data_IF_134346855103
#
_entry.id   IF_134346855103
#
_cell.length_a   1.000
_cell.length_b   1.000
_cell.length_c   1.000
_cell.angle_alpha   90.00
_cell.angle_beta   90.00
_cell.angle_gamma   90.00
#
_symmetry.space_group_name_H-M   'P 1'
#
loop_
_entity.id
_entity.type
_entity.pdbx_description
1 polymer ?
#
# COMPACT_ATOMS: atom_id res chain seq x y z
N UNK A 1 0.23 18.91 11.38
CA UNK A 1 -0.40 17.45 11.17
C UNK A 1 -0.17 16.28 12.25
N UNK A 2 1.49 16.33 12.50
CA UNK A 2 1.97 15.09 13.45
C UNK A 2 1.24 15.32 14.85
N UNK A 3 0.62 16.56 15.21
CA UNK A 3 0.16 16.48 16.87
C UNK A 3 -1.64 15.75 16.34
N UNK A 4 -2.08 16.06 15.69
CA UNK A 4 -3.68 15.30 15.35
C UNK A 4 -3.12 14.08 15.17
N UNK A 5 -2.11 13.28 14.54
CA UNK A 5 -2.15 11.95 14.23
C UNK A 5 -1.65 11.20 15.11
N UNK A 6 -1.09 11.97 16.48
CA UNK A 6 -0.92 11.38 17.33
C UNK A 6 -2.03 11.23 18.62
N UNK A 7 -2.78 12.21 18.47
CA UNK A 7 -3.82 12.70 19.32
C UNK A 7 -4.80 11.36 18.99
N UNK A 8 -4.68 10.78 17.73
CA UNK A 8 -6.39 10.22 17.15
C UNK A 8 -5.95 8.36 17.02
N UNK A 9 -4.51 8.26 17.54
CA UNK A 9 -4.20 6.62 17.73
C UNK A 9 -4.49 6.34 19.19
N UNK A 10 -5.55 4.97 18.76
CA UNK A 10 -5.61 4.42 19.83
C UNK A 10 -4.92 2.89 19.31
N UNK A 11 -3.65 2.58 20.54
CA UNK A 11 -3.04 1.79 20.16
C UNK A 11 -2.55 0.56 21.38
N UNK A 12 -3.55 -0.34 21.24
CA UNK A 12 -3.70 -1.60 22.45
C UNK A 12 -2.60 -2.54 22.13
N UNK A 13 -1.62 -2.50 22.71
CA UNK A 13 -0.46 -3.72 22.26
C UNK A 13 0.51 -3.57 21.27
N UNK A 14 1.42 -2.05 21.38
CA UNK A 14 2.05 -2.06 20.46
C UNK A 14 2.88 -2.49 19.45
N UNK A 15 2.07 -3.69 18.34
CA UNK A 15 3.12 -3.98 17.95
C UNK A 15 4.27 -3.26 17.24
N UNK A 16 5.37 -3.74 17.77
CA UNK A 16 7.25 -3.19 17.47
C UNK A 16 7.76 -3.57 16.26
N UNK A 17 7.39 -4.73 15.30
CA UNK A 17 7.72 -5.26 14.36
C UNK A 17 8.03 -3.68 12.98
N UNK A 18 6.47 -3.45 13.05
CA UNK A 18 6.51 -2.78 12.00
C UNK A 18 7.79 -1.32 11.66
N UNK A 19 7.76 -0.71 13.32
CA UNK A 19 9.19 0.11 13.31
C UNK A 19 10.22 -0.54 13.45
N UNK A 20 10.49 -1.88 14.11
CA UNK A 20 11.72 -2.32 13.92
C UNK A 20 11.88 -2.58 12.17
N UNK A 21 11.46 -2.98 11.16
CA UNK A 21 11.20 -2.80 9.56
C UNK A 21 12.23 -2.15 9.19
N UNK A 22 10.66 -0.47 9.60
CA UNK A 22 11.76 0.46 9.28
C UNK A 22 12.89 1.30 9.46
N UNK A 23 13.62 0.99 10.90
CA UNK A 23 14.69 1.04 11.32
C UNK A 23 15.50 0.15 10.93
N UNK A 24 15.33 -0.99 10.35
CA UNK A 24 16.16 -2.03 9.66
C UNK A 24 16.39 -1.05 8.39
N UNK A 25 15.43 -0.79 7.57
CA UNK A 25 15.65 0.21 5.89
C UNK A 25 16.68 1.47 6.58
N UNK A 26 16.04 1.90 7.63
CA UNK A 26 17.06 3.40 7.91
C UNK A 26 18.68 2.85 8.21
N UNK A 27 18.68 1.87 8.99
CA UNK A 27 20.10 1.33 9.32
C UNK A 27 20.92 1.07 8.04
N UNK A 28 20.31 -0.05 7.34
CA UNK A 28 20.38 -0.36 5.61
C UNK A 28 21.35 0.82 4.83
N UNK A 29 20.39 1.84 5.02
CA UNK A 29 20.67 3.00 4.37
C UNK A 29 21.82 3.20 4.96
N UNK A 30 21.89 3.94 5.63
CA UNK A 30 23.06 4.69 6.70
C UNK A 30 24.02 3.80 6.51
N UNK A 31 24.38 2.35 6.94
CA UNK A 31 25.59 1.71 6.55
C UNK A 31 25.79 1.17 5.68
N UNK A 32 25.30 0.51 4.90
CA UNK A 32 25.17 -0.02 3.41
C UNK A 32 25.64 0.86 2.45
N UNK A 33 24.77 1.83 2.90
CA UNK A 33 24.74 2.60 0.97
C UNK A 33 25.47 3.18 0.75
N UNK A 34 26.54 3.94 2.09
CA UNK A 34 26.95 5.00 2.56
C UNK A 34 26.42 6.50 2.40
N UNK A 35 25.57 6.86 2.73
CA UNK A 35 24.19 7.79 2.51
C UNK A 35 24.85 8.93 2.18
N UNK A 36 26.23 9.16 2.19
CA UNK A 36 26.59 10.72 1.97
C UNK A 36 26.64 10.98 -0.26
N UNK A 37 26.81 9.61 -0.62
CA UNK A 37 27.17 10.12 -1.97
C UNK A 37 25.62 10.14 -2.73
N UNK A 38 25.16 11.89 -3.40
CA UNK A 38 23.84 11.77 -3.92
C UNK A 38 23.60 10.65 -5.01
N UNK A 39 22.92 9.70 -4.34
CA UNK A 39 22.39 8.65 -5.20
C UNK A 39 21.19 9.02 -5.96
N UNK A 40 20.67 9.24 -7.28
CA UNK A 40 19.66 9.93 -7.85
C UNK A 40 18.82 9.45 -7.93
N UNK A 41 17.78 9.44 -6.72
CA UNK A 41 16.36 9.00 -7.13
C UNK A 41 15.85 8.52 -8.62
N UNK A 42 15.66 7.31 -8.44
CA UNK A 42 15.55 6.91 -9.98
C UNK A 42 13.70 7.15 -10.36
N UNK A 43 13.46 7.36 -11.51
CA UNK A 43 12.02 7.92 -12.06
C UNK A 43 11.15 7.73 -11.06
N UNK A 44 11.04 5.91 -10.72
CA UNK A 44 10.13 5.17 -10.28
C UNK A 44 9.62 5.68 -9.24
N UNK A 45 11.18 5.89 -7.93
CA UNK A 45 11.07 6.42 -7.10
C UNK A 45 10.82 8.11 -6.41
N UNK A 46 9.97 8.21 -8.06
CA UNK A 46 9.95 9.92 -7.99
C UNK A 46 8.50 9.74 -7.91
N UNK A 47 8.35 9.05 -9.06
CA UNK A 47 6.63 9.02 -9.01
C UNK A 47 6.09 8.17 -8.38
N UNK A 48 6.35 7.51 -7.52
CA UNK A 48 6.12 6.53 -5.95
C UNK A 48 5.60 7.90 -5.01
N UNK A 49 6.66 8.55 -4.46
CA UNK A 49 6.88 10.06 -3.67
C UNK A 49 5.85 10.31 -4.58
N UNK A 50 5.35 10.81 -5.76
CA UNK A 50 4.35 12.01 -6.30
C UNK A 50 3.30 11.28 -5.54
N UNK A 51 3.28 10.03 -6.22
CA UNK A 51 1.76 8.91 -5.92
C UNK A 51 1.18 8.98 -4.16
N UNK A 52 2.19 8.98 -3.92
CA UNK A 52 2.36 9.29 -2.18
C UNK A 52 1.86 10.23 -1.23
N UNK A 53 2.02 11.28 -2.44
CA UNK A 53 1.66 12.92 -1.66
C UNK A 53 0.13 13.00 -2.49
N UNK A 54 0.50 12.25 -3.52
CA UNK A 54 -1.36 12.53 -3.73
C UNK A 54 -1.89 11.69 -3.03
N UNK A 55 -1.89 10.67 -2.57
CA UNK A 55 -2.77 9.84 -2.02
C UNK A 55 -3.07 10.41 -0.64
N UNK A 56 -2.07 10.63 0.54
CA UNK A 56 -1.61 11.53 0.95
C UNK A 56 -2.96 12.69 1.73
N UNK A 57 -2.36 13.43 0.34
CA UNK A 57 -3.67 14.71 0.71
C UNK A 57 -4.86 14.19 0.06
N UNK A 58 -5.59 13.11 -0.99
CA UNK A 58 -7.00 12.83 -0.75
C UNK A 58 -7.34 11.98 0.27
N UNK A 59 -6.56 11.53 1.03
CA UNK A 59 -7.00 11.11 2.87
C UNK A 59 -8.02 12.01 3.30
N UNK A 60 -7.68 13.30 3.67
CA UNK A 60 -8.66 14.13 4.00
C UNK A 60 -10.22 14.54 3.99
N UNK A 61 -10.02 14.05 2.52
CA UNK A 61 -11.01 14.52 1.92
C UNK A 61 -12.55 12.97 1.77
N UNK A 62 -12.06 11.84 3.03
CA UNK A 62 -12.81 11.18 3.17
C UNK A 62 -13.80 11.28 4.39
N UNK A 63 -13.15 11.41 5.31
CA UNK A 63 -14.11 11.71 6.49
C UNK A 63 -14.45 13.01 6.19
N UNK A 64 -14.34 14.33 5.64
CA UNK A 64 -15.17 15.52 5.19
C UNK A 64 -16.40 15.33 4.61
N UNK A 65 -16.06 14.25 3.56
CA UNK A 65 -17.13 13.61 3.01
C UNK A 65 -18.42 13.30 4.14
N UNK A 66 -17.85 12.29 4.92
CA UNK A 66 -18.65 11.32 5.73
C UNK A 66 -19.25 12.50 6.59
N UNK A 67 -18.46 13.44 6.87
CA UNK A 67 -19.44 14.16 8.15
C UNK A 67 -20.52 15.17 6.92
N UNK A 68 -19.82 15.66 5.92
CA UNK A 68 -21.31 16.64 5.52
C UNK A 68 -22.41 15.57 4.68
N UNK A 69 -22.17 14.11 4.59
CA UNK A 69 -22.96 13.46 4.50
C UNK A 69 -23.74 13.23 5.71
N UNK A 70 -23.40 13.26 6.97
CA UNK A 70 -23.89 13.11 8.48
C UNK A 70 -24.85 14.40 8.64
N UNK A 71 -24.22 15.85 8.34
CA UNK A 71 -25.33 16.77 8.53
C UNK A 71 -26.23 16.93 7.67
N UNK A 72 -26.36 16.62 6.17
CA UNK A 72 -27.14 16.63 5.51
C UNK A 72 -28.12 15.75 5.33
N UNK A 73 -28.03 13.98 5.37
CA UNK A 73 -28.68 13.11 5.55
C UNK A 73 -28.09 12.24 6.98
N UNK A 74 -28.55 11.91 8.09
CA UNK A 74 -28.21 11.31 8.89
C UNK A 74 -28.39 9.80 9.18
N UNK A 75 -29.85 9.71 8.53
CA UNK A 75 -30.11 8.28 8.49
C UNK A 75 -29.40 7.47 7.13
N UNK A 76 -28.55 8.04 6.10
CA UNK A 76 -28.05 7.39 5.58
C UNK A 76 -27.21 5.76 6.51
N UNK A 77 -27.50 4.59 6.07
CA UNK A 77 -26.68 3.25 6.03
C UNK A 77 -24.82 3.44 5.81
N UNK A 78 -24.17 3.44 6.18
CA UNK A 78 -24.15 2.23 7.55
C UNK A 78 -23.79 3.19 8.84
N UNK A 79 -24.30 4.91 8.62
CA UNK A 79 -23.80 5.22 9.95
C UNK A 79 -24.50 4.69 11.04
N UNK A 80 -23.85 5.23 12.93
CA UNK A 80 -24.98 4.85 13.60
C UNK A 80 -25.78 5.60 13.79
N UNK A 81 -26.15 7.06 13.15
CA UNK A 81 -27.22 7.63 13.49
C UNK A 81 -28.42 6.82 12.71
N UNK A 82 -28.33 6.11 11.20
CA UNK A 82 -29.07 5.36 11.24
C UNK A 82 -29.59 4.05 11.54
N UNK A 83 -29.07 3.96 12.73
CA UNK A 83 -29.71 3.05 13.70
C UNK A 83 -30.88 3.41 14.50
N UNK A 84 -30.73 5.05 14.70
CA UNK A 84 -31.48 5.49 15.55
C UNK A 84 -33.18 5.47 14.94
N UNK A 85 -34.29 5.23 15.85
CA UNK A 85 -35.43 5.36 15.32
C UNK A 85 -35.90 6.87 15.11
N UNK A 86 -35.57 7.75 15.88
CA UNK A 86 -35.22 9.24 15.69
C UNK A 86 -35.31 10.15 14.62
N UNK A 87 -33.82 9.06 13.39
CA UNK A 87 -33.10 9.62 12.48
C UNK A 87 -34.03 10.65 11.88
N UNK A 88 -34.71 10.55 11.57
CA UNK A 88 -35.70 11.50 10.43
C UNK A 88 -36.19 12.78 11.21
N UNK A 89 -36.27 12.65 12.70
CA UNK A 89 -36.61 13.83 13.57
C UNK A 89 -35.29 14.96 14.09
N UNK A 90 -34.14 14.65 13.70
CA UNK A 90 -32.86 14.97 13.87
C UNK A 90 -32.65 16.46 13.53
N UNK A 91 -32.98 17.28 14.54
CA UNK A 91 -32.64 18.87 14.27
C UNK A 91 -31.20 19.17 14.56
N UNK A 92 -30.61 19.69 13.84
CA UNK A 92 -29.36 20.65 14.52
C UNK A 92 -30.06 21.91 15.10
N UNK A 93 -30.66 21.86 16.28
CA UNK A 93 -30.93 22.98 16.85
C UNK A 93 -30.52 23.42 18.10
N UNK A 94 -29.81 24.77 18.87
CA UNK A 94 -29.24 24.76 19.88
C UNK A 94 -29.70 23.81 21.03
N UNK A 95 -28.17 23.03 21.30
CA UNK A 95 -28.05 22.23 22.45
C UNK A 95 -27.14 21.37 22.75
N UNK A 96 -27.00 20.69 23.59
CA UNK A 96 -25.74 19.40 23.46
C UNK A 96 -26.94 18.33 23.63
N UNK A 97 -27.06 17.77 22.19
CA UNK A 97 -27.60 16.46 21.96
C UNK A 97 -27.23 15.38 21.92
N UNK A 98 -27.48 14.17 22.14
CA UNK A 98 -26.52 13.20 22.06
C UNK A 98 -26.28 12.35 20.69
N UNK A 99 -26.87 13.03 19.46
CA UNK A 99 -26.75 12.61 18.32
C UNK A 99 -25.55 13.75 18.23
N UNK A 100 -25.22 14.64 18.03
CA UNK A 100 -24.31 15.49 18.11
C UNK A 100 -22.57 14.49 18.78
N UNK A 101 -22.82 13.67 20.09
CA UNK A 101 -21.98 13.46 20.31
C UNK A 101 -21.52 11.74 19.21
N UNK A 102 -22.55 11.70 19.10
CA UNK A 102 -22.39 10.20 17.72
C UNK A 102 -21.98 10.58 16.47
N UNK A 103 -22.26 11.83 15.79
CA UNK A 103 -21.93 12.34 14.81
C UNK A 103 -19.96 12.67 15.13
N UNK A 104 -19.91 13.27 16.07
CA UNK A 104 -18.28 13.59 16.55
C UNK A 104 -17.34 12.45 16.66
N UNK A 105 -17.87 10.86 16.97
CA UNK A 105 -17.27 9.73 17.80
C UNK A 105 -17.39 9.10 16.01
N UNK A 106 -18.28 9.01 15.32
CA UNK A 106 -17.84 8.96 14.02
C UNK A 106 -16.98 9.12 12.95
N UNK A 107 -16.68 10.59 13.24
CA UNK A 107 -15.94 11.71 12.15
C UNK A 107 -14.50 11.21 12.90
N UNK A 108 -14.48 11.05 14.39
CA UNK A 108 -13.11 10.84 14.77
C UNK A 108 -12.76 8.99 14.82
N UNK A 109 -13.46 8.54 14.74
CA UNK A 109 -13.53 6.84 14.24
C UNK A 109 -13.29 7.01 12.39
N UNK A 110 -13.49 7.50 12.05
CA UNK A 110 -13.36 7.44 10.56
C UNK A 110 -11.94 8.47 10.22
N UNK A 111 -11.56 9.51 11.13
CA UNK A 111 -9.74 10.05 11.42
C UNK A 111 -9.70 8.91 11.14
N UNK A 112 -9.11 8.22 12.35
CA UNK A 112 -8.43 7.20 12.85
C UNK A 112 -8.39 6.18 12.17
N UNK A 113 -9.47 5.34 11.30
CA UNK A 113 -9.55 4.37 10.63
C UNK A 113 -8.67 4.93 9.34
N UNK A 114 -9.07 5.76 8.72
CA UNK A 114 -8.10 6.94 7.55
C UNK A 114 -6.36 6.80 7.77
N UNK A 115 -6.42 7.49 8.67
CA UNK A 115 -5.21 7.91 9.10
C UNK A 115 -4.27 6.79 9.24
N UNK A 116 -5.00 5.88 10.15
CA UNK A 116 -4.09 4.72 10.70
C UNK A 116 -3.90 3.62 9.45
N UNK A 117 -5.19 3.08 8.81
CA UNK A 117 -4.79 2.50 7.54
C UNK A 117 -3.74 2.72 6.69
N UNK A 118 -4.13 4.13 6.06
CA UNK A 118 -3.62 4.68 5.55
C UNK A 118 -1.99 4.88 5.55
N UNK A 119 -1.65 4.71 7.29
CA UNK A 119 0.07 4.83 7.45
C UNK A 119 0.76 3.36 7.24
N UNK A 120 -0.17 2.66 7.70
CA UNK A 120 0.14 1.20 7.35
C UNK A 120 0.13 1.02 5.55
N UNK A 121 -0.44 1.29 4.98
CA UNK A 121 -0.34 0.77 3.38
C UNK A 121 0.94 1.75 3.06
N UNK A 122 0.53 2.95 3.10
CA UNK A 122 1.29 4.04 2.24
C UNK A 122 3.16 3.67 2.55
N UNK A 123 3.27 3.83 3.93
CA UNK A 123 4.79 3.71 4.62
C UNK A 123 5.17 2.32 4.98
N UNK A 124 4.84 1.37 5.18
CA UNK A 124 4.83 -0.03 5.11
C UNK A 124 4.71 -0.61 4.24
N UNK A 125 3.97 -0.32 2.86
CA UNK A 125 4.15 -1.41 1.91
C UNK A 125 4.43 -0.43 0.65
N UNK A 126 4.16 0.60 0.51
CA UNK A 126 4.14 1.20 -0.63
C UNK A 126 6.39 1.88 -0.41
N UNK A 127 6.15 2.80 0.82
CA UNK A 127 7.89 3.11 0.39
C UNK A 127 8.82 1.84 0.75
N UNK A 128 8.56 0.75 1.75
CA UNK A 128 9.34 -0.21 1.56
C UNK A 128 9.68 -0.99 -0.30
N UNK A 129 8.33 -1.27 -0.70
CA UNK A 129 8.62 -2.01 -1.79
C UNK A 129 9.29 -1.15 -2.79
N UNK A 130 9.14 0.41 -3.09
CA UNK A 130 10.17 1.25 -3.53
C UNK A 130 11.41 1.41 -3.17
N UNK A 131 12.02 1.34 -1.79
CA UNK A 131 13.20 1.07 -1.28
C UNK A 131 14.09 -0.09 -1.60
N UNK A 132 13.12 -1.38 -1.76
CA UNK A 132 13.23 -2.39 -2.19
C UNK A 132 14.14 -2.79 -3.79
N UNK A 133 12.79 -2.07 -4.34
CA UNK A 133 13.24 -1.77 -5.99
C UNK A 133 14.43 -0.91 -6.38
N UNK A 134 14.83 0.00 -5.69
CA UNK A 134 15.44 1.18 -5.71
C UNK A 134 17.02 1.23 -4.88
N UNK A 135 16.92 0.22 -4.60
CA UNK A 135 18.32 -0.91 -3.81
C UNK A 135 18.39 -1.75 -5.19
N UNK A 136 17.60 -2.20 -5.06
CA UNK A 136 17.91 -3.30 -6.14
C UNK A 136 18.26 -2.88 -7.88
N UNK A 137 17.96 -1.89 -8.34
CA UNK A 137 18.37 -1.37 -9.16
C UNK A 137 19.91 -0.43 -9.41
N UNK A 138 20.31 -0.31 -7.63
CA UNK A 138 21.87 0.44 -7.51
C UNK A 138 22.54 -0.55 -7.51
N UNK A 139 21.73 -1.75 -6.67
CA UNK A 139 22.96 -3.03 -6.83
C UNK A 139 23.06 -3.61 -7.93
N UNK A 140 22.47 -3.75 -9.08
CA UNK A 140 22.65 -4.00 -10.77
C UNK A 140 23.60 -2.65 -11.12
N UNK A 141 23.35 -1.85 -11.09
CA UNK A 141 24.41 -0.65 -11.66
C UNK A 141 26.05 -1.33 -10.72
N UNK A 142 25.74 -1.14 -9.55
CA UNK A 142 27.40 -1.48 -9.39
C UNK A 142 27.42 -2.97 -9.64
N UNK A 143 26.85 -3.83 -9.79
CA UNK A 143 27.11 -4.96 -10.24
C UNK A 143 28.14 -5.05 -11.85
N UNK A 144 27.34 -4.05 -12.75
CA UNK A 144 27.84 -3.75 -13.77
C UNK A 144 29.08 -3.30 -14.04
N UNK A 145 29.53 -2.19 -12.73
CA UNK A 145 30.59 -1.59 -12.90
C UNK A 145 31.76 -1.79 -12.11
N UNK A 146 31.54 -3.24 -11.70
CA UNK A 146 32.08 -4.14 -10.99
C UNK A 146 33.75 -4.76 -11.42
N UNK A 147 34.55 -4.42 -11.26
CA UNK A 147 35.80 -4.84 -12.40
C UNK A 147 36.54 -5.79 -10.98
N UNK A 148 36.63 -5.45 -10.10
CA UNK A 148 37.47 -6.70 -9.49
C UNK A 148 36.51 -7.61 -8.47
N UNK A 149 36.89 -9.04 -8.17
CA UNK A 149 36.36 -10.20 -7.32
C UNK A 149 35.62 -9.92 -6.08
N UNK A 150 36.45 -8.72 -5.16
CA UNK A 150 36.29 -8.12 -3.87
C UNK A 150 34.39 -7.72 -4.17
N UNK A 151 34.65 -6.82 -5.16
CA UNK A 151 33.54 -5.73 -5.49
C UNK A 151 31.88 -6.45 -5.65
N UNK A 152 32.43 -7.60 -6.57
CA UNK A 152 31.59 -8.68 -6.59
C UNK A 152 31.12 -9.62 -5.56
N UNK A 153 32.00 -9.72 -4.92
CA UNK A 153 31.43 -10.60 -3.41
C UNK A 153 30.63 -9.88 -2.62
N UNK A 154 31.39 -8.47 -2.18
CA UNK A 154 30.37 -7.25 -2.02
C UNK A 154 28.95 -6.63 -2.58
N UNK A 155 28.64 -6.92 -4.04
CA UNK A 155 27.57 -6.37 -4.07
C UNK A 155 26.66 -8.18 -4.03
N UNK A 156 26.83 -8.93 -3.88
CA UNK A 156 26.20 -10.82 -3.18
C UNK A 156 26.09 -10.27 -1.91
N UNK A 157 26.95 -10.04 -0.91
CA UNK A 157 26.55 -9.55 0.23
C UNK A 157 25.49 -8.32 0.37
N UNK A 158 25.66 -7.36 -0.15
CA UNK A 158 24.40 -6.30 -0.51
C UNK A 158 23.21 -7.01 -0.93
N UNK A 159 23.16 -7.82 -1.94
CA UNK A 159 21.87 -8.57 -2.40
C UNK A 159 21.04 -9.35 -1.30
N UNK A 160 22.11 -9.93 -0.25
CA UNK A 160 21.27 -10.80 0.61
C UNK A 160 20.67 -10.04 1.78
N UNK A 161 21.99 -8.78 2.09
CA UNK A 161 20.84 -7.92 3.08
C UNK A 161 19.26 -7.11 2.52
N UNK A 162 19.42 -6.96 2.04
CA UNK A 162 18.16 -7.10 0.79
C UNK A 162 16.94 -8.22 1.02
N UNK A 163 17.60 -9.28 0.79
CA UNK A 163 16.77 -10.78 1.14
C UNK A 163 16.34 -10.44 2.55
N UNK A 164 17.33 -10.11 3.34
CA UNK A 164 16.35 -10.53 4.61
C UNK A 164 15.46 -9.12 5.02
N UNK A 165 16.01 -7.88 4.23
CA UNK A 165 15.29 -6.72 4.15
C UNK A 165 13.62 -7.59 3.55
N UNK A 166 13.77 -7.96 2.68
CA UNK A 166 12.50 -8.60 2.21
C UNK A 166 11.65 -9.50 2.95
N UNK A 167 12.33 -10.31 3.50
CA UNK A 167 11.53 -11.52 4.90
C UNK A 167 11.31 -11.12 5.99
N UNK A 168 12.07 -9.61 6.67
CA UNK A 168 11.31 -9.17 7.71
C UNK A 168 10.08 -8.32 6.75
N UNK A 169 9.95 -7.96 5.68
CA UNK A 169 8.85 -7.41 5.62
C UNK A 169 7.55 -8.06 5.04
N UNK A 170 7.79 -9.19 4.39
CA UNK A 170 7.33 -10.58 4.41
C UNK A 170 6.63 -10.97 5.10
N UNK A 171 7.24 -11.01 6.75
CA UNK A 171 7.04 -11.76 7.54
C UNK A 171 5.44 -10.36 8.61
N UNK A 172 5.84 -9.27 8.38
CA UNK A 172 4.30 -8.30 8.50
C UNK A 172 3.68 -8.39 7.57
N UNK A 173 3.94 -8.58 6.39
CA UNK A 173 3.04 -7.82 5.03
C UNK A 173 2.03 -8.98 4.86
N UNK A 174 2.36 -10.21 4.78
CA UNK A 174 1.64 -11.26 4.38
C UNK A 174 0.63 -11.84 5.63
N UNK A 175 0.71 -11.70 6.65
CA UNK A 175 -0.44 -11.79 7.78
C UNK A 175 -1.23 -10.99 7.99
N UNK A 176 -0.85 -9.79 7.65
CA UNK A 176 -1.89 -8.23 7.82
C UNK A 176 -2.29 -7.94 6.89
N UNK A 177 -1.06 -6.99 6.17
CA UNK A 177 -1.62 -6.10 5.79
C UNK A 177 -2.33 -6.36 4.08
N UNK A 178 -1.40 -7.19 3.83
CA UNK A 178 -1.49 -8.23 2.48
C UNK A 178 -2.92 -8.78 1.96
N UNK A 179 -3.22 -9.38 3.16
CA UNK A 179 -4.92 -10.04 3.18
C UNK A 179 -5.73 -8.75 3.44
N UNK A 180 -5.42 -7.50 4.27
CA UNK A 180 -6.33 -7.22 4.23
C UNK A 180 -6.66 -6.18 2.80
N UNK A 181 -5.49 -5.58 1.98
CA UNK A 181 -5.82 -5.21 0.62
C UNK A 181 -6.55 -6.23 -0.16
N UNK A 182 -6.29 -7.22 -0.42
CA UNK A 182 -6.71 -7.86 -1.20
C UNK A 182 -8.58 -8.23 -1.26
N UNK A 183 -8.82 -8.38 0.30
CA UNK A 183 -9.97 -7.92 0.49
C UNK A 183 -10.80 -7.11 0.25
N UNK A 184 -10.10 -5.77 1.11
CA UNK A 184 -11.24 -4.73 1.08
C UNK A 184 -10.84 -3.81 0.06
N UNK A 185 -10.08 -3.84 -0.39
CA UNK A 185 -9.77 -2.56 -2.10
C UNK A 185 -10.68 -3.19 -2.88
N UNK A 186 -10.29 -4.48 -3.57
CA UNK A 186 -11.93 -5.30 -4.44
C UNK A 186 -13.04 -4.61 -3.84
N UNK A 187 -13.28 -5.20 -3.38
CA UNK A 187 -14.67 -4.81 -1.66
C UNK A 187 -15.10 -3.47 -2.06
N UNK A 188 -13.92 -2.29 -2.03
CA UNK A 188 -15.02 -0.86 -2.24
C UNK A 188 -14.97 -0.87 -4.22
N UNK A 189 -14.31 -1.49 -4.46
CA UNK A 189 -14.00 -1.13 -5.73
C UNK A 189 -15.12 -1.50 -6.32
N UNK A 190 -15.52 -2.93 -6.02
CA UNK A 190 -16.89 -3.51 -6.53
C UNK A 190 -18.85 -2.59 -6.38
N UNK A 191 -18.39 -2.05 -4.73
CA UNK A 191 -19.54 -1.64 -3.85
C UNK A 191 -19.66 -0.31 -4.65
N UNK A 192 -18.16 0.38 -4.80
CA UNK A 192 -18.49 1.97 -5.30
C UNK A 192 -18.73 1.75 -7.18
N UNK A 193 -18.02 0.60 -7.74
CA UNK A 193 -18.55 0.80 -9.13
C UNK A 193 -20.52 0.21 -9.11
N UNK A 194 -20.71 -0.61 -8.64
CA UNK A 194 -22.08 -0.90 -8.54
C UNK A 194 -22.80 -0.05 -8.01
N UNK A 195 -22.90 1.15 -6.81
CA UNK A 195 -23.33 2.22 -6.59
C UNK A 195 -23.63 3.84 -7.79
N UNK A 196 -22.23 3.27 -8.18
CA UNK A 196 -21.89 4.39 -9.67
C UNK A 196 -22.87 3.68 -11.10
N UNK A 197 -23.15 2.61 -10.97
CA UNK A 197 -23.86 2.31 -12.24
C UNK A 197 -25.14 2.19 -11.93
N UNK A 198 -25.91 1.72 -10.57
CA UNK A 198 -27.05 1.29 -10.45
C UNK A 198 -28.15 2.57 -9.55
N UNK A 199 -27.19 3.50 -9.25
CA UNK A 199 -28.14 3.61 -8.20
C UNK A 199 -27.36 5.47 -8.46
N UNK A 200 -27.36 5.54 -9.22
CA UNK A 200 -26.72 7.04 -9.66
C UNK A 200 -27.67 7.84 -9.67
N UNK A 201 -29.05 7.63 -9.96
CA UNK A 201 -30.41 8.70 -9.82
C UNK A 201 -31.01 8.88 -8.15
N UNK A 202 -30.75 7.90 -7.76
CA UNK A 202 -30.97 7.90 -6.19
C UNK A 202 -30.26 8.10 -5.17
N UNK A 203 -28.97 8.78 -5.07
CA UNK A 203 -28.14 8.93 -4.51
C UNK A 203 -28.13 10.54 -4.88
N UNK A 204 -28.51 11.63 -4.28
CA UNK A 204 -28.39 12.66 -4.61
C UNK A 204 -26.94 13.76 -4.32
N UNK A 205 -26.89 14.40 -5.11
CA UNK A 205 -25.51 15.10 -5.55
C UNK A 205 -25.43 15.94 -4.18
N UNK A 206 -24.38 16.83 -3.25
CA UNK A 206 -23.06 16.36 -3.52
C UNK A 206 -22.53 14.70 -3.22
N UNK A 207 -23.16 13.80 -2.43
CA UNK A 207 -23.07 12.54 -2.02
C UNK A 207 -22.54 11.38 -2.77
N UNK A 208 -22.98 11.65 -4.04
CA UNK A 208 -22.35 10.94 -5.05
C UNK A 208 -21.10 10.93 -5.09
N UNK A 209 -20.89 12.30 -5.52
CA UNK A 209 -19.37 12.14 -5.51
C UNK A 209 -18.23 11.35 -5.31
N UNK A 210 -18.97 10.65 -3.79
CA UNK A 210 -17.77 10.02 -3.21
C UNK A 210 -17.39 8.42 -3.64
N UNK A 211 -18.47 8.00 -4.33
CA UNK A 211 -18.58 6.69 -4.91
C UNK A 211 -17.39 6.77 -5.82
N UNK A 212 -17.73 7.77 -7.10
CA UNK A 212 -16.87 7.53 -8.38
C UNK A 212 -15.14 7.74 -7.37
N UNK A 213 -14.76 8.62 -6.70
CA UNK A 213 -13.79 8.99 -5.79
C UNK A 213 -13.10 7.70 -5.48
N UNK A 214 -13.95 7.01 -4.93
CA UNK A 214 -13.38 5.73 -3.95
C UNK A 214 -13.32 4.70 -4.70
N UNK A 215 -13.90 4.54 -5.71
CA UNK A 215 -13.20 3.91 -6.92
C UNK A 215 -12.79 4.05 -7.96
N UNK A 216 -12.36 5.17 -8.67
CA UNK A 216 -10.35 5.33 -8.89
C UNK A 216 -9.58 5.31 -7.82
N UNK A 217 -9.91 5.42 -6.72
CA UNK A 217 -9.00 5.17 -5.75
C UNK A 217 -8.62 3.85 -5.86
N UNK A 218 -9.58 3.24 -5.44
CA UNK A 218 -9.39 1.71 -4.88
C UNK A 218 -8.82 0.97 -6.17
N UNK A 219 -9.17 1.42 -7.46
CA UNK A 219 -8.93 0.83 -8.69
C UNK A 219 -7.23 0.94 -8.92
N UNK A 220 -7.25 2.73 -8.77
CA UNK A 220 -5.23 2.50 -8.43
C UNK A 220 -4.54 2.13 -7.93
N UNK A 221 -5.13 2.16 -6.12
CA UNK A 221 -4.34 1.39 -5.50
C UNK A 221 -4.18 0.02 -5.86
N UNK A 222 -5.27 -0.83 -6.39
CA UNK A 222 -5.13 -2.41 -6.97
C UNK A 222 -4.19 -2.31 -7.95
N UNK A 223 -4.08 -1.58 -9.11
CA UNK A 223 -3.25 -1.31 -10.31
C UNK A 223 -1.71 -1.09 -9.51
N UNK A 224 -1.31 -0.06 -8.88
CA UNK A 224 -0.28 0.34 -8.39
C UNK A 224 0.64 -0.55 -7.44
N UNK A 225 -0.29 -1.00 -5.94
CA UNK A 225 0.29 -1.58 -5.48
C UNK A 225 0.99 -3.14 -6.07
N UNK A 226 0.24 -3.83 -6.80
CA UNK A 226 0.38 -4.74 -7.02
C UNK A 226 1.26 -5.07 -8.24
N UNK A 227 1.26 -4.02 -9.04
CA UNK A 227 2.33 -4.04 -10.08
C UNK A 227 3.26 -3.46 -9.55
N UNK A 228 3.73 -2.94 -8.59
CA UNK A 228 4.75 -2.40 -7.44
C UNK A 228 5.56 -3.77 -6.93
N UNK A 229 4.77 -4.76 -6.53
CA UNK A 229 4.97 -5.89 -5.60
C UNK A 229 5.72 -6.96 -7.06
N UNK A 230 4.69 -6.71 -7.93
CA UNK A 230 5.07 -7.65 -9.08
C UNK A 230 6.57 -7.56 -9.82
N UNK A 231 6.76 -6.05 -9.61
CA UNK A 231 7.95 -5.55 -10.25
C UNK A 231 9.30 -5.69 -9.63
N UNK A 232 9.24 -6.01 -8.30
CA UNK A 232 10.23 -6.63 -7.57
C UNK A 232 10.55 -7.85 -7.52
N UNK A 233 9.83 -8.94 -7.98
CA UNK A 233 10.62 -10.52 -8.51
C UNK A 233 11.12 -10.27 -10.11
N UNK A 234 10.38 -9.21 -10.98
CA UNK A 234 11.01 -9.26 -12.14
C UNK A 234 12.62 -8.45 -12.28
N UNK A 235 12.38 -7.10 -11.13
CA UNK A 235 13.56 -6.76 -11.15
C UNK A 235 14.74 -7.56 -10.52
N UNK A 236 14.49 -8.14 -9.13
CA UNK A 236 15.59 -8.83 -8.82
C UNK A 236 16.07 -10.27 -9.61
N UNK A 237 15.09 -10.82 -10.45
CA UNK A 237 15.69 -11.39 -11.90
C UNK A 237 16.69 -11.05 -12.60
N UNK A 238 16.42 -9.81 -12.86
CA UNK A 238 16.78 -9.28 -14.06
C UNK A 238 18.96 -8.74 -12.72
N UNK A 239 18.70 -8.73 -11.90
CA UNK A 239 19.67 -8.28 -10.89
C UNK A 239 20.70 -9.61 -11.01
N UNK A 240 20.12 -10.62 -10.57
CA UNK A 240 20.75 -11.84 -10.44
C UNK A 240 21.07 -12.51 -11.52
N UNK A 241 20.39 -12.38 -12.84
CA UNK A 241 20.93 -12.23 -14.27
C UNK A 241 22.24 -11.93 -14.78
N UNK A 242 21.89 -10.28 -14.36
CA UNK A 242 23.21 -9.22 -14.86
C UNK A 242 24.48 -9.98 -13.51
N UNK A 243 24.09 -10.32 -12.36
CA UNK A 243 25.15 -11.19 -11.40
C UNK A 243 25.73 -11.90 -12.21
N UNK A 244 25.12 -12.98 -12.57
CA UNK A 244 25.60 -14.40 -13.42
C UNK A 244 27.03 -13.83 -14.60
N UNK A 245 26.17 -13.07 -15.63
CA UNK A 245 26.88 -12.75 -16.61
C UNK A 245 28.08 -12.27 -16.37
N UNK A 246 27.86 -11.10 -14.96
CA UNK A 246 29.32 -10.30 -15.25
C UNK A 246 30.24 -11.29 -14.11
N UNK A 247 29.61 -12.45 -13.77
CA UNK A 247 30.57 -13.32 -13.17
C UNK A 247 31.41 -14.01 -13.29
N UNK A 248 30.95 -14.34 -14.90
CA UNK A 248 31.53 -15.14 -15.61
C UNK A 248 33.12 -14.48 -16.14
N UNK A 249 33.26 -13.67 -16.37
CA UNK A 249 34.96 -12.99 -16.66
C UNK A 249 35.73 -13.66 -15.15
N UNK A 250 35.82 -13.60 -14.34
CA UNK A 250 36.23 -13.90 -13.22
C UNK A 250 37.16 -15.15 -12.84
N UNK A 251 38.48 -15.61 -12.74
CA UNK A 251 39.20 -17.09 -12.82
C UNK A 251 38.84 -17.83 -11.95
N UNK A 252 37.72 -17.37 -10.72
CA UNK A 252 36.99 -18.01 -9.73
C UNK A 252 35.82 -18.20 -9.77
N UNK A 253 35.03 -18.32 -11.31
CA UNK A 253 33.69 -17.97 -11.43
C UNK A 253 32.85 -19.38 -10.74
N UNK A 254 33.50 -20.20 -10.26
CA UNK A 254 32.62 -21.34 -10.06
C UNK A 254 31.67 -21.25 -8.45
N UNK A 255 32.75 -20.35 -7.80
CA UNK A 255 32.32 -20.27 -6.51
C UNK A 255 31.42 -19.27 -6.26
N UNK A 256 31.51 -17.99 -7.13
CA UNK A 256 30.93 -17.15 -7.11
C UNK A 256 29.48 -17.53 -7.75
N UNK A 257 29.17 -18.04 -8.72
CA UNK A 257 28.11 -18.63 -9.50
C UNK A 257 27.58 -19.70 -8.28
N UNK A 258 28.18 -20.21 -7.61
CA UNK A 258 27.33 -20.93 -6.81
C UNK A 258 26.97 -20.09 -5.97
N UNK A 259 27.11 -19.32 -5.16
CA UNK A 259 26.73 -18.19 -4.02
C UNK A 259 25.78 -17.70 -4.94
N UNK A 260 25.21 -17.20 -5.57
CA UNK A 260 24.50 -16.23 -6.90
C UNK A 260 23.38 -17.21 -7.25
N UNK A 261 23.61 -18.37 -7.54
CA UNK A 261 22.92 -19.07 -7.59
C UNK A 261 21.84 -19.92 -6.16
N UNK A 262 22.56 -20.15 -5.16
CA UNK A 262 22.00 -19.84 -3.78
C UNK A 262 20.90 -18.60 -3.17
N UNK A 263 21.60 -17.22 -4.26
CA UNK A 263 20.30 -16.35 -3.57
C UNK A 263 19.23 -16.39 -4.22
N UNK A 264 17.78 -16.80 -3.73
CA UNK A 264 16.86 -17.11 -3.95
C UNK A 264 16.45 -15.74 -4.71
N UNK A 265 15.33 -15.22 -5.53
CA UNK A 265 14.90 -14.16 -6.30
C UNK A 265 13.91 -13.80 -5.34
N UNK A 266 13.74 -12.12 -5.13
CA UNK A 266 12.74 -11.05 -3.92
C UNK A 266 11.50 -11.68 -4.75
N UNK A 267 10.67 -11.64 -3.68
CA UNK A 267 9.05 -11.67 -3.92
C UNK A 267 7.98 -11.47 -2.76
N UNK A 268 7.13 -10.43 -3.13
CA UNK A 268 5.98 -10.19 -1.56
C UNK A 268 5.27 -11.22 -1.84
N UNK A 269 5.12 -11.41 -0.71
CA UNK A 269 4.62 -12.68 -0.27
C UNK A 269 2.96 -12.40 0.09
N UNK A 270 2.14 -13.64 -0.50
CA UNK A 270 0.55 -13.35 -0.09
C UNK A 270 0.40 -15.12 0.40
N UNK A 271 0.13 -15.30 1.79
CA UNK A 271 0.29 -16.92 2.65
C UNK A 271 1.09 -17.47 1.74
N UNK A 272 0.61 -18.87 0.96
CA UNK A 272 1.89 -19.95 0.19
C UNK A 272 2.41 -19.12 -0.86
N UNK A 273 1.60 -17.84 -1.81
CA UNK A 273 1.46 -17.47 -2.89
C UNK A 273 2.61 -15.95 -2.80
N UNK A 274 2.72 -15.78 -3.70
CA UNK A 274 3.32 -14.23 -3.95
C UNK A 274 2.68 -13.66 -5.36
N UNK A 275 3.37 -12.46 -5.20
CA UNK A 275 2.24 -11.11 -6.05
C UNK A 275 2.92 -11.31 -7.41
N UNK A 276 2.39 -11.96 -8.51
CA UNK A 276 2.86 -11.76 -9.94
C UNK A 276 2.17 -10.42 -10.72
N UNK A 277 3.32 -10.67 -12.29
CA UNK A 277 2.79 -10.18 -13.36
C UNK A 277 1.46 -10.10 -13.47
N UNK A 278 0.59 -11.11 -13.47
CA UNK A 278 -1.11 -11.16 -13.27
C UNK A 278 -1.69 -11.33 -12.75
N UNK A 279 -1.71 -10.93 -11.57
CA UNK A 279 -2.17 -10.37 -10.18
C UNK A 279 -2.96 -9.38 -10.24
N UNK A 280 -2.43 -8.02 -10.58
CA UNK A 280 -2.98 -6.60 -11.04
C UNK A 280 -4.39 -7.13 -12.01
N UNK A 281 -4.37 -7.63 -12.80
CA UNK A 281 -5.53 -7.65 -13.95
C UNK A 281 -5.87 -9.00 -13.73
N UNK A 282 -6.13 -10.11 -12.75
CA UNK A 282 -6.79 -10.74 -12.19
C UNK A 282 -7.85 -10.43 -11.16
N UNK A 283 -7.09 -9.35 -10.62
CA UNK A 283 -8.00 -8.52 -9.47
C UNK A 283 -8.94 -7.51 -9.96
N UNK A 284 -8.57 -6.97 -11.06
CA UNK A 284 -9.27 -6.19 -11.69
C UNK A 284 -10.49 -6.84 -12.82
N UNK A 285 -9.93 -7.77 -13.44
CA UNK A 285 -11.47 -8.51 -13.60
C UNK A 285 -12.19 -9.57 -13.15
N UNK A 286 -11.80 -9.71 -11.40
CA UNK A 286 -12.39 -10.04 -10.57
C UNK A 286 -13.91 -8.72 -9.90
N UNK A 287 -13.08 -7.65 -10.11
CA UNK A 287 -13.70 -6.71 -9.36
C UNK A 287 -14.91 -6.17 -10.59
N UNK A 288 -14.71 -6.44 -12.25
CA UNK A 288 -15.75 -6.12 -12.62
C UNK A 288 -16.41 -7.37 -12.97
N UNK A 289 -16.05 -8.73 -12.83
CA UNK A 289 -16.71 -9.65 -13.10
C UNK A 289 -18.10 -9.70 -11.83
N UNK A 290 -17.54 -9.40 -10.51
CA UNK A 290 -18.74 -9.36 -9.52
C UNK A 290 -19.54 -8.33 -9.38
N UNK A 291 -19.06 -7.10 -10.30
CA UNK A 291 -20.24 -6.07 -10.00
C UNK A 291 -21.08 -6.19 -11.30
N UNK A 292 -20.88 -6.27 -12.41
CA UNK A 292 -21.78 -7.16 -13.49
C UNK A 292 -22.73 -8.23 -12.68
N UNK A 293 -21.84 -9.32 -12.04
CA UNK A 293 -23.09 -10.40 -11.90
C UNK A 293 -23.95 -9.26 -10.37
N UNK A 294 -23.92 -8.42 -9.60
CA UNK A 294 -24.66 -7.67 -9.11
C UNK A 294 -25.46 -6.97 -9.76
N UNK A 295 -25.25 -6.11 -10.50
CA UNK A 295 -26.00 -5.59 -11.68
C UNK A 295 -27.13 -6.27 -12.09
N UNK A 296 -26.85 -8.02 -12.67
CA UNK A 296 -27.63 -8.58 -12.95
C UNK A 296 -28.52 -9.42 -12.10
N UNK A 297 -28.52 -9.59 -11.08
CA UNK A 297 -29.04 -9.97 -9.97
C UNK A 297 -29.81 -8.82 -9.73
N UNK A 298 -29.71 -7.18 -9.51
CA UNK A 298 -30.39 -6.62 -8.94
C UNK A 298 -31.53 -5.34 -10.45
N UNK A 299 -31.09 -6.66 -11.65
CA UNK A 299 -32.12 -6.14 -12.68
C UNK A 299 -33.60 -6.90 -12.85
#
# INVERSE_FOLDING_TARGET
>A
MNFILLCSRWNYGLDIAPIQVINSFVTFETTVLDSGKNVKMSFEAKSLSFLLHILQTTMPFIPIAIFSILIFNPCTPPFLLSMSPNCHAIRWTTGVRPEILIVLFEIWMSIHITFSGTLWIHHMLLVAIGCILNYSEILARKAKDAINQTEHEYCVHIYRCIQLLEKCLNDFLMVKIVPALITFVPGIQILGQYICVKMHHDVRMPGFLIFPLLTIDAALINIIIFTLASRVNSVSIKVLATHEKYSSKFKRTSAIKKSIRACAVLKIKFGSNYIDNGTPLVIQNFCADQTMSLILIGS
#
